data_IF_685757006274
#
_entry.id   IF_685757006274
#
_cell.length_a   1.000
_cell.length_b   1.000
_cell.length_c   1.000
_cell.angle_alpha   90.00
_cell.angle_beta   90.00
_cell.angle_gamma   90.00
#
_symmetry.space_group_name_H-M   'P 1'
#
loop_
_entity.id
_entity.type
_entity.pdbx_description
1 polymer ?
#
# COMPACT_ATOMS: atom_id res chain seq x y z
N UNK A 1 -6.00 16.46 2.55
CA UNK A 1 -7.10 17.12 2.45
C UNK A 1 -8.31 17.04 4.00
N UNK A 2 -8.07 15.36 4.00
CA UNK A 2 -9.23 15.00 5.42
C UNK A 2 -8.60 16.07 6.43
N UNK A 3 -7.27 16.09 7.15
CA UNK A 3 -7.10 16.55 8.47
C UNK A 3 -7.20 18.11 8.28
N UNK A 4 -6.87 18.67 7.14
CA UNK A 4 -7.78 20.24 7.53
C UNK A 4 -8.81 20.01 7.22
N UNK A 5 -10.02 19.35 6.93
CA UNK A 5 -11.37 19.36 7.04
C UNK A 5 -11.80 19.18 8.38
N UNK A 6 -11.09 18.58 9.13
CA UNK A 6 -11.28 17.83 10.51
C UNK A 6 -10.92 19.20 11.14
N UNK A 7 -9.18 19.79 11.54
CA UNK A 7 -9.07 21.01 11.93
C UNK A 7 -10.11 21.98 11.88
N UNK A 8 -10.59 22.32 10.12
CA UNK A 8 -11.41 23.19 9.92
C UNK A 8 -12.90 23.01 10.98
N UNK A 9 -13.56 21.92 10.93
CA UNK A 9 -14.37 21.24 11.50
C UNK A 9 -14.21 21.68 13.38
N UNK A 10 -13.08 21.51 13.80
CA UNK A 10 -12.57 21.77 14.95
C UNK A 10 -12.85 23.28 15.39
N UNK A 11 -12.78 24.06 14.35
CA UNK A 11 -12.83 25.64 15.14
C UNK A 11 -13.78 25.86 15.15
N UNK A 12 -15.30 25.74 15.03
CA UNK A 12 -16.19 26.18 15.81
C UNK A 12 -16.64 25.47 16.94
N UNK A 13 -16.53 24.29 16.99
CA UNK A 13 -16.52 23.27 17.98
C UNK A 13 -16.08 23.82 19.36
N UNK A 14 -14.50 24.14 18.97
CA UNK A 14 -13.69 25.00 20.64
C UNK A 14 -13.74 25.91 20.33
N UNK A 15 -14.73 26.88 19.74
CA UNK A 15 -15.26 28.42 20.16
C UNK A 15 -16.25 28.29 20.97
N UNK A 16 -16.96 27.23 20.91
CA UNK A 16 -18.47 26.79 21.34
C UNK A 16 -18.29 26.42 22.96
N UNK A 17 -17.14 25.90 23.15
CA UNK A 17 -16.72 24.84 24.57
C UNK A 17 -15.95 25.88 25.17
N UNK A 18 -15.00 26.80 24.64
CA UNK A 18 -14.50 28.03 25.04
C UNK A 18 -15.06 28.99 26.15
N UNK A 19 -16.21 29.22 24.72
CA UNK A 19 -17.47 30.64 25.19
C UNK A 19 -17.79 30.04 26.61
N UNK A 20 -18.68 28.67 27.05
CA UNK A 20 -19.34 28.07 27.17
C UNK A 20 -17.95 27.72 29.56
N UNK A 21 -16.93 27.95 28.70
CA UNK A 21 -16.16 27.92 29.68
C UNK A 21 -15.43 29.11 30.95
N UNK A 22 -15.98 30.13 30.41
CA UNK A 22 -15.59 31.46 31.03
C UNK A 22 -14.19 31.63 31.29
N UNK A 23 -13.41 30.80 30.48
CA UNK A 23 -12.15 31.02 30.55
C UNK A 23 -11.13 31.72 29.96
N UNK A 24 -10.29 32.12 30.36
CA UNK A 24 -8.68 32.94 29.73
C UNK A 24 -8.42 32.63 28.18
N UNK A 25 -8.31 33.74 27.27
CA UNK A 25 -8.45 33.43 26.24
C UNK A 25 -6.81 32.31 25.79
N UNK A 26 -6.16 32.55 26.34
CA UNK A 26 -5.27 31.69 26.31
C UNK A 26 -5.07 30.19 26.17
N UNK A 27 -6.79 29.94 26.86
CA UNK A 27 -7.28 28.26 27.01
C UNK A 27 -7.36 27.90 25.21
N UNK A 28 -8.23 28.96 24.86
CA UNK A 28 -8.59 28.27 23.75
C UNK A 28 -7.78 27.13 22.69
N UNK A 29 -6.73 27.37 22.25
CA UNK A 29 -5.63 26.91 21.85
C UNK A 29 -5.56 25.49 22.26
N UNK A 30 -5.70 25.41 23.59
CA UNK A 30 -5.68 23.89 24.18
C UNK A 30 -6.88 23.59 24.06
N UNK A 31 -7.95 23.86 23.84
CA UNK A 31 -9.81 23.60 23.85
C UNK A 31 -9.64 23.18 22.63
N UNK A 32 -8.95 23.21 21.16
CA UNK A 32 -8.85 23.15 20.03
C UNK A 32 -8.02 21.59 19.88
N UNK A 33 -6.70 21.87 20.57
CA UNK A 33 -6.06 20.63 20.59
C UNK A 33 -6.53 19.88 20.37
N UNK A 34 -7.43 19.69 21.88
CA UNK A 34 -8.14 18.77 22.54
C UNK A 34 -9.34 17.91 21.59
N UNK A 35 -10.03 19.37 21.31
CA UNK A 35 -11.23 18.71 20.17
C UNK A 35 -10.38 17.81 18.92
N UNK A 36 -9.36 18.41 18.49
CA UNK A 36 -8.84 17.78 17.10
C UNK A 36 -8.39 16.31 17.59
N UNK A 37 -7.81 15.86 18.92
CA UNK A 37 -7.12 14.45 19.23
C UNK A 37 -8.41 13.83 19.65
N UNK A 38 -9.47 14.43 20.34
CA UNK A 38 -10.46 13.67 20.34
C UNK A 38 -11.23 13.15 18.64
N UNK A 39 -11.57 13.70 18.44
CA UNK A 39 -11.78 13.64 16.36
C UNK A 39 -11.19 12.97 15.90
N UNK A 40 -9.68 12.68 16.03
CA UNK A 40 -8.92 11.88 15.50
C UNK A 40 -8.60 10.37 16.21
N UNK A 41 -9.26 10.26 17.60
CA UNK A 41 -9.37 9.09 18.10
C UNK A 41 -10.90 8.49 17.90
N UNK A 42 -11.60 9.39 17.75
CA UNK A 42 -13.22 8.64 17.38
C UNK A 42 -13.09 8.87 15.89
N UNK A 43 -12.26 9.12 14.59
CA UNK A 43 -12.20 8.48 13.49
C UNK A 43 -11.41 7.32 13.61
N UNK A 44 -10.81 7.02 14.50
CA UNK A 44 -9.50 5.96 14.99
C UNK A 44 -10.65 4.66 15.50
N UNK A 45 -11.20 5.09 16.31
CA UNK A 45 -12.54 4.14 17.16
C UNK A 45 -13.28 3.79 15.79
N UNK A 46 -14.01 4.66 14.75
CA UNK A 46 -14.53 4.32 13.58
C UNK A 46 -13.91 3.53 13.27
N UNK A 47 -12.78 3.58 12.48
CA UNK A 47 -12.02 2.01 11.61
C UNK A 47 -12.31 1.03 12.19
N UNK A 48 -11.62 0.83 13.53
CA UNK A 48 -11.72 -0.35 14.13
C UNK A 48 -13.70 -0.98 14.41
N UNK A 49 -14.18 -0.24 14.65
CA UNK A 49 -15.80 -0.61 14.86
C UNK A 49 -15.97 -1.33 13.54
N UNK A 50 -16.02 -0.42 12.51
CA UNK A 50 -16.41 -0.98 11.02
C UNK A 50 -15.34 -2.19 10.65
N UNK A 51 -13.96 -2.60 10.99
CA UNK A 51 -13.34 -3.54 11.13
C UNK A 51 -13.74 -5.01 11.86
N UNK A 52 -13.79 -4.57 13.13
CA UNK A 52 -14.80 -5.51 13.84
C UNK A 52 -16.26 -6.00 13.22
N UNK A 53 -16.84 -5.44 12.48
CA UNK A 53 -18.19 -5.76 11.61
C UNK A 53 -17.89 -7.17 11.06
N UNK A 54 -16.51 -7.03 10.54
CA UNK A 54 -16.09 -7.95 9.07
C UNK A 54 -15.61 -9.24 9.52
N UNK A 55 -16.55 -10.80 9.23
CA UNK A 55 -16.38 -11.84 9.33
C UNK A 55 -15.51 -12.53 8.26
N UNK A 56 -14.14 -12.60 8.43
CA UNK A 56 -13.12 -12.69 7.38
C UNK A 56 -12.90 -14.36 7.74
N UNK A 57 -13.81 -15.72 8.43
CA UNK A 57 -14.40 -16.60 8.04
C UNK A 57 -14.84 -16.98 6.55
N UNK A 58 -15.83 -16.13 6.37
CA UNK A 58 -16.59 -16.31 5.65
C UNK A 58 -15.79 -16.34 4.07
N UNK A 59 -16.52 -16.72 3.18
CA UNK A 59 -16.01 -16.26 1.73
C UNK A 59 -15.93 -14.57 1.46
N UNK A 60 -14.63 -14.03 0.86
CA UNK A 60 -14.22 -13.24 0.05
C UNK A 60 -15.14 -12.61 -0.18
N UNK A 61 -15.61 -11.79 -0.26
CA UNK A 61 -16.93 -10.33 -0.89
C UNK A 61 -16.09 -10.38 -2.43
N UNK A 62 -17.02 -9.82 -3.08
CA UNK A 62 -16.49 -8.91 -4.37
C UNK A 62 -15.84 -7.67 -3.24
N UNK A 63 -15.10 -6.76 -4.92
CA UNK A 63 -13.99 -5.64 -3.89
C UNK A 63 -15.59 -4.74 -3.91
N UNK A 64 -15.41 -4.24 -1.92
CA UNK A 64 -16.54 -3.65 -1.11
C UNK A 64 -16.00 -2.33 -1.42
N UNK A 65 -17.16 -1.12 -2.39
CA UNK A 65 -16.53 0.02 -2.59
C UNK A 65 -16.64 0.98 -1.50
N UNK A 66 -17.58 0.54 -0.41
CA UNK A 66 -17.60 0.94 1.03
C UNK A 66 -16.45 1.20 1.76
N UNK A 67 -16.05 -0.27 2.13
CA UNK A 67 -14.32 -0.71 2.72
C UNK A 67 -13.11 0.23 1.71
N UNK A 68 -13.27 -0.19 0.40
CA UNK A 68 -12.19 1.00 0.06
C UNK A 68 -12.29 2.33 0.05
N UNK A 69 -13.31 3.08 -0.13
CA UNK A 69 -13.02 4.29 0.09
C UNK A 69 -12.97 4.73 1.53
N UNK A 70 -12.80 4.14 2.65
CA UNK A 70 -12.53 4.00 3.81
C UNK A 70 -11.45 3.83 4.04
N UNK A 71 -10.45 2.59 3.27
CA UNK A 71 -9.26 2.61 3.32
C UNK A 71 -8.41 3.47 2.72
N UNK A 72 -8.49 3.83 1.28
CA UNK A 72 -7.88 5.24 0.62
C UNK A 72 -7.71 6.31 2.09
N UNK A 73 -9.08 6.89 2.87
CA UNK A 73 -9.51 7.87 3.31
C UNK A 73 -8.43 7.98 4.70
N UNK A 74 -8.25 6.36 5.27
CA UNK A 74 -7.56 6.70 6.41
C UNK A 74 -6.01 6.45 5.78
N UNK A 75 -5.64 5.94 4.85
CA UNK A 75 -4.32 6.12 4.40
C UNK A 75 -3.79 7.55 4.34
N UNK A 76 -4.76 8.10 3.29
CA UNK A 76 -4.64 9.71 3.23
C UNK A 76 -4.21 10.65 4.59
N UNK A 77 -5.52 9.82 5.37
CA UNK A 77 -5.21 10.57 7.06
C UNK A 77 -3.62 10.20 7.66
N UNK A 78 -3.47 9.39 7.35
CA UNK A 78 -2.44 8.47 8.34
C UNK A 78 -0.89 8.84 7.41
N UNK A 79 -1.23 9.53 6.49
CA UNK A 79 -0.06 10.19 5.62
C UNK A 79 0.20 11.74 5.99
N UNK A 80 -1.03 12.41 6.33
CA UNK A 80 -1.07 14.14 6.22
C UNK A 80 -0.45 13.84 8.03
N UNK A 81 -1.23 13.00 8.60
CA UNK A 81 -0.43 12.90 10.43
C UNK A 81 0.96 12.92 10.85
N UNK A 82 1.28 11.62 10.06
CA UNK A 82 2.48 11.19 9.68
C UNK A 82 3.66 12.31 9.11
N UNK A 83 3.23 13.17 8.40
CA UNK A 83 4.12 14.62 7.68
C UNK A 83 4.58 13.85 6.48
N UNK A 84 4.27 12.85 6.09
CA UNK A 84 5.43 12.42 5.38
C UNK A 84 5.60 13.15 4.05
N UNK A 85 6.48 13.37 3.59
CA UNK A 85 6.72 14.36 2.21
C UNK A 85 6.72 13.22 1.12
N UNK A 86 6.06 12.85 -0.24
CA UNK A 86 6.15 11.80 -1.04
C UNK A 86 7.09 12.67 -2.71
N UNK A 87 8.48 11.78 -2.71
CA UNK A 87 8.51 12.21 -4.52
C UNK A 87 8.02 11.37 -5.51
N UNK A 88 7.56 12.07 -6.36
CA UNK A 88 7.05 10.51 -6.86
C UNK A 88 7.21 11.22 -8.91
N UNK A 89 7.39 10.15 -9.63
CA UNK A 89 7.84 9.85 -11.24
C UNK A 89 7.34 9.14 -11.75
N UNK A 90 6.70 9.69 -13.48
CA UNK A 90 6.29 8.61 -13.93
C UNK A 90 4.96 8.09 -13.77
N UNK A 91 4.06 8.88 -12.10
CA UNK A 91 3.04 8.33 -12.31
C UNK A 91 1.83 8.82 -12.81
N UNK A 92 2.21 9.80 -13.89
CA UNK A 92 1.33 10.11 -15.31
C UNK A 92 1.16 9.20 -16.60
N UNK A 93 2.42 7.94 -16.22
CA UNK A 93 1.89 7.12 -17.17
C UNK A 93 0.88 5.64 -16.54
N UNK A 94 0.61 5.75 -15.69
CA UNK A 94 -0.43 4.77 -15.00
C UNK A 94 -1.19 4.24 -16.01
N UNK A 95 -1.56 3.27 -16.44
CA UNK A 95 -2.48 3.13 -17.61
C UNK A 95 -3.92 3.20 -17.04
N UNK A 96 -4.83 3.54 -17.70
CA UNK A 96 -6.36 4.16 -17.51
C UNK A 96 -7.11 2.92 -18.59
N UNK A 97 -8.17 3.00 -18.12
CA UNK A 97 -9.69 2.28 -18.84
C UNK A 97 -8.93 0.70 -19.04
N UNK A 98 -8.11 0.43 -18.24
CA UNK A 98 -7.98 -1.23 -18.20
C UNK A 98 -7.06 -1.30 -17.01
N UNK A 99 -7.21 -3.13 -16.70
CA UNK A 99 -6.33 -3.29 -15.57
C UNK A 99 -4.36 -3.94 -16.12
N UNK A 100 -4.15 -3.91 -15.01
CA UNK A 100 -2.55 -4.15 -14.97
C UNK A 100 -1.93 -5.27 -13.77
N UNK A 101 -0.95 -5.21 -13.75
CA UNK A 101 0.05 -6.06 -12.66
C UNK A 101 0.81 -4.72 -12.14
N UNK A 102 0.86 -4.11 -11.03
CA UNK A 102 1.90 -3.39 -10.50
C UNK A 102 2.93 -4.43 -9.91
N UNK A 103 4.34 -3.68 -9.82
CA UNK A 103 5.41 -4.83 -9.59
C UNK A 103 6.25 -3.73 -8.43
N UNK A 104 6.71 -3.64 -7.38
CA UNK A 104 7.21 -3.20 -6.56
C UNK A 104 8.44 -3.93 -5.43
N UNK A 105 9.60 -2.75 -5.09
CA UNK A 105 10.55 -3.51 -4.06
C UNK A 105 9.75 -3.20 -2.89
N UNK A 106 10.67 -4.41 -1.57
CA UNK A 106 9.25 -4.06 -0.18
C UNK A 106 10.10 -3.68 0.81
N UNK A 107 10.20 -2.60 1.10
CA UNK A 107 11.11 -2.19 2.14
C UNK A 107 10.81 -1.92 3.51
N UNK A 108 9.12 -2.09 3.87
CA UNK A 108 8.29 -1.80 4.90
C UNK A 108 7.18 -2.23 4.53
N UNK A 109 6.60 -2.47 6.23
CA UNK A 109 5.06 -2.80 5.97
C UNK A 109 4.35 -1.70 5.56
N UNK A 110 4.64 -0.30 5.75
CA UNK A 110 4.35 0.58 4.96
C UNK A 110 3.49 0.74 4.07
N UNK A 111 4.78 0.31 2.49
CA UNK A 111 4.88 0.32 1.19
C UNK A 111 3.33 0.41 0.69
N UNK A 112 2.32 -1.14 1.10
CA UNK A 112 1.27 -0.92 0.25
C UNK A 112 0.36 0.54 0.27
N UNK A 113 0.55 0.94 1.52
CA UNK A 113 0.09 2.32 1.86
C UNK A 113 0.12 3.35 0.93
N UNK A 114 1.64 3.81 0.67
CA UNK A 114 2.21 4.75 -0.81
C UNK A 114 1.55 3.92 -2.05
N UNK A 115 1.66 3.26 -1.93
CA UNK A 115 1.13 2.27 -3.88
C UNK A 115 -0.33 2.43 -3.75
N UNK A 116 -1.31 1.89 -2.50
CA UNK A 116 -2.72 2.67 -2.62
C UNK A 116 -3.04 3.46 -2.56
N UNK A 117 -2.10 4.73 -1.96
CA UNK A 117 -2.81 6.08 -2.11
C UNK A 117 -2.71 7.11 -4.04
N UNK A 118 -1.25 6.50 -4.49
CA UNK A 118 -1.26 7.22 -5.96
C UNK A 118 -2.11 6.45 -6.97
N UNK A 119 -2.22 4.81 -6.43
CA UNK A 119 -2.76 3.89 -7.50
C UNK A 119 -4.52 3.49 -7.56
N UNK A 120 -5.15 4.60 -6.46
CA UNK A 120 -6.30 4.91 -5.84
C UNK A 120 -7.78 4.75 -6.97
N UNK A 121 -7.11 4.97 -8.14
CA UNK A 121 -8.38 4.82 -9.46
C UNK A 121 -8.03 3.65 -9.93
N UNK A 122 -7.45 2.63 -9.94
CA UNK A 122 -7.21 1.44 -10.43
C UNK A 122 -7.43 0.32 -9.50
N UNK A 123 -8.09 0.63 -8.49
CA UNK A 123 -8.74 -0.48 -7.70
C UNK A 123 -7.93 -1.56 -6.99
N UNK A 124 -6.82 -1.50 -6.67
CA UNK A 124 -5.76 -2.39 -6.71
C UNK A 124 -6.19 -3.44 -5.58
N UNK A 125 -5.34 -4.88 -6.10
CA UNK A 125 -5.61 -5.63 -4.92
C UNK A 125 -4.36 -6.21 -4.65
N UNK A 126 -3.82 -6.45 -3.27
CA UNK A 126 -2.35 -7.09 -2.80
C UNK A 126 -2.64 -8.76 -2.65
N UNK A 127 -1.08 -9.11 -3.24
CA UNK A 127 -1.17 -10.28 -3.20
C UNK A 127 -0.08 -10.76 -1.85
N UNK A 128 -0.80 -10.73 -0.34
CA UNK A 128 -0.41 -10.32 0.58
C UNK A 128 0.47 -11.95 1.48
N UNK A 129 1.05 -11.53 2.21
CA UNK A 129 1.39 -13.16 3.45
C UNK A 129 -0.19 -13.46 4.65
N UNK A 130 -0.17 -14.39 4.97
CA UNK A 130 -0.96 -15.45 5.30
C UNK A 130 -1.20 -15.02 6.68
N UNK A 131 -0.46 -14.56 7.32
CA UNK A 131 -0.65 -13.85 8.70
C UNK A 131 -0.46 -12.23 8.69
N UNK A 132 -0.64 -11.69 7.72
CA UNK A 132 -1.41 -10.39 7.63
C UNK A 132 -2.66 -10.30 7.72
N UNK A 133 -3.40 -11.57 7.57
CA UNK A 133 -5.19 -11.10 7.42
C UNK A 133 -5.27 -11.53 8.98
N UNK A 134 -4.26 -11.76 10.07
CA UNK A 134 -4.38 -11.64 11.43
C UNK A 134 -4.67 -10.49 11.91
N UNK A 135 -4.02 -9.04 11.25
CA UNK A 135 -3.51 -7.55 11.76
C UNK A 135 -5.21 -7.30 12.44
N UNK A 136 -5.58 -6.76 13.15
CA UNK A 136 -6.56 -5.90 13.47
C UNK A 136 -6.59 -4.37 12.62
N UNK A 137 -7.66 -4.29 11.66
CA UNK A 137 -7.92 -3.50 10.86
C UNK A 137 -7.27 -3.88 9.36
N UNK A 138 -6.31 -4.15 9.42
CA UNK A 138 -5.39 -4.90 8.36
C UNK A 138 -6.13 -5.85 7.16
N UNK A 139 -6.38 -7.00 8.40
CA UNK A 139 -7.08 -8.21 8.32
C UNK A 139 -8.55 -8.02 7.34
N UNK A 140 -9.37 -7.32 8.39
CA UNK A 140 -10.95 -7.16 7.61
C UNK A 140 -10.56 -6.09 6.35
N UNK A 141 -9.74 -4.83 6.59
CA UNK A 141 -9.84 -4.71 5.20
C UNK A 141 -9.13 -5.42 3.68
N UNK A 142 -8.38 -5.89 4.04
CA UNK A 142 -7.66 -6.64 2.83
C UNK A 142 -9.15 -8.03 2.51
N UNK A 143 -9.58 -8.74 2.99
CA UNK A 143 -10.46 -9.01 3.11
C UNK A 143 -11.66 -8.65 2.17
N UNK A 144 -12.10 -7.70 2.76
CA UNK A 144 -13.15 -6.57 1.77
C UNK A 144 -12.65 -5.87 0.26
N UNK A 145 -10.93 -5.58 0.43
CA UNK A 145 -10.66 -5.22 -0.72
C UNK A 145 -10.01 -6.14 -1.87
N UNK A 146 -10.64 -7.60 -1.94
CA UNK A 146 -10.19 -8.54 -2.75
C UNK A 146 -8.62 -8.69 -2.45
N UNK A 147 -8.04 -8.33 -2.06
CA UNK A 147 -6.38 -8.75 -1.22
C UNK A 147 -6.34 -10.87 -1.21
N UNK A 148 -5.67 -10.68 -1.45
CA UNK A 148 -5.06 -12.08 -1.90
C UNK A 148 -4.09 -12.45 -0.96
N UNK A 149 -4.47 -13.61 0.42
CA UNK A 149 -3.47 -13.89 1.03
C UNK A 149 -2.43 -15.51 0.57
N UNK A 150 -0.85 -15.24 0.46
CA UNK A 150 -0.26 -16.72 0.20
C UNK A 150 0.23 -16.94 1.47
N UNK A 151 0.17 -18.58 1.23
CA UNK A 151 0.62 -18.93 1.91
C UNK A 151 2.60 -19.41 1.47
N UNK A 152 3.51 -19.13 2.26
CA UNK A 152 4.72 -19.00 1.14
C UNK A 152 5.63 -20.39 1.48
N UNK A 153 5.09 -21.25 2.16
CA UNK A 153 5.40 -22.39 2.54
C UNK A 153 4.66 -23.70 1.81
N UNK A 154 3.36 -23.18 1.02
CA UNK A 154 2.85 -24.20 0.59
C UNK A 154 2.43 -23.56 -1.39
N UNK A 155 2.99 -24.51 -1.58
CA UNK A 155 3.01 -23.66 -3.25
C UNK A 155 1.43 -24.50 -3.87
N UNK A 156 0.94 -25.39 -3.51
CA UNK A 156 -0.30 -25.07 -3.92
C UNK A 156 -1.48 -24.25 -2.96
N UNK A 157 -0.96 -23.88 -2.24
CA UNK A 157 -1.48 -22.07 -1.53
C UNK A 157 -1.47 -21.61 -2.59
N UNK A 158 -0.01 -21.12 -2.59
CA UNK A 158 0.25 -19.94 -3.53
C UNK A 158 -0.07 -20.03 -5.07
N UNK A 159 -0.07 -21.10 -5.50
CA UNK A 159 -0.91 -21.13 -7.52
C UNK A 159 -2.40 -20.75 -6.70
N UNK A 160 -2.98 -21.08 -5.98
CA UNK A 160 -4.41 -20.73 -5.73
C UNK A 160 -4.64 -19.42 -5.81
N UNK A 161 -3.81 -18.36 -5.13
CA UNK A 161 -3.93 -17.54 -4.47
C UNK A 161 -3.41 -16.55 -6.69
N UNK A 162 -2.31 -17.19 -6.83
CA UNK A 162 -2.31 -16.51 -7.90
C UNK A 162 -3.26 -16.71 -8.79
N UNK A 163 -3.87 -17.41 -8.72
CA UNK A 163 -5.04 -18.05 -10.01
C UNK A 163 -6.42 -17.25 -9.72
N UNK A 164 -6.62 -17.03 -8.14
CA UNK A 164 -7.36 -16.02 -7.99
C UNK A 164 -7.30 -14.47 -9.09
N UNK A 165 -5.80 -14.14 -8.47
CA UNK A 165 -5.52 -12.53 -8.74
C UNK A 165 -5.93 -12.44 -10.72
N UNK A 166 -5.68 -14.06 -11.25
CA UNK A 166 -5.64 -13.86 -12.56
C UNK A 166 -7.15 -13.74 -12.96
N UNK A 167 -7.77 -14.56 -12.29
CA UNK A 167 -9.46 -14.52 -12.89
C UNK A 167 -9.90 -12.85 -12.48
N UNK A 168 -10.01 -12.63 -11.23
CA UNK A 168 -10.27 -11.06 -11.10
C UNK A 168 -9.78 -9.74 -11.80
N UNK A 169 -8.43 -10.13 -12.70
CA UNK A 169 -7.83 -9.33 -13.76
C UNK A 169 -9.00 -9.74 -14.82
N UNK A 170 -8.84 -10.72 -15.41
CA UNK A 170 -9.61 -11.17 -16.43
C UNK A 170 -11.32 -10.61 -16.36
N UNK A 171 -11.78 -10.50 -14.95
CA UNK A 171 -13.42 -10.51 -14.69
C UNK A 171 -13.40 -8.75 -14.85
N UNK A 172 -12.20 -8.25 -14.58
CA UNK A 172 -12.11 -6.33 -14.83
C UNK A 172 -12.30 -5.98 -13.55
N UNK A 173 -12.19 -6.81 -12.53
CA UNK A 173 -12.42 -5.99 -10.71
C UNK A 173 -11.52 -5.41 -10.24
N UNK A 174 -10.17 -5.75 -10.23
CA UNK A 174 -8.93 -5.31 -9.75
C UNK A 174 -8.05 -5.23 -10.75
N UNK A 175 -7.30 -4.50 -10.20
CA UNK A 175 -5.55 -4.25 -10.81
C UNK A 175 -4.97 -5.15 -9.40
N UNK A 176 -4.01 -6.02 -9.86
CA UNK A 176 -3.13 -6.64 -8.62
C UNK A 176 -2.06 -5.73 -8.67
N UNK A 177 -1.11 -6.01 -7.37
CA UNK A 177 -0.11 -5.37 -7.12
C UNK A 177 0.75 -6.68 -6.38
N UNK A 178 1.69 -6.86 -6.07
CA UNK A 178 2.99 -7.82 -5.93
C UNK A 178 4.33 -7.34 -5.97
N UNK A 179 4.68 -7.54 -4.90
CA UNK A 179 5.95 -7.66 -3.99
C UNK A 179 6.65 -8.79 -4.57
N UNK A 180 7.89 -8.83 -5.74
CA UNK A 180 8.21 -9.62 -6.19
C UNK A 180 9.56 -10.32 -5.24
N UNK A 181 9.86 -9.85 -3.98
CA UNK A 181 11.28 -10.61 -3.07
C UNK A 181 10.39 -10.84 -2.40
N UNK A 182 9.13 -10.92 -1.91
CA UNK A 182 8.23 -11.95 -1.31
C UNK A 182 8.40 -11.89 0.46
N UNK A 183 9.19 -10.94 0.87
CA UNK A 183 8.60 -10.15 2.27
C UNK A 183 9.75 -8.97 2.53
N UNK A 184 10.18 -8.55 3.46
CA UNK A 184 10.66 -7.36 3.90
C UNK A 184 12.25 -8.05 4.52
N UNK A 185 13.11 -7.53 3.90
CA UNK A 185 14.78 -7.83 4.28
C UNK A 185 15.24 -6.96 5.35
N UNK A 186 15.58 -7.29 6.18
CA UNK A 186 16.71 -6.41 7.11
C UNK A 186 17.52 -5.27 6.36
N UNK A 187 17.81 -5.14 4.97
CA UNK A 187 18.60 -4.80 4.11
C UNK A 187 17.89 -3.96 3.35
N UNK A 188 18.19 -2.38 3.25
CA UNK A 188 17.74 -1.72 1.92
C UNK A 188 18.06 -2.40 0.53
N UNK A 189 18.96 -3.37 0.62
CA UNK A 189 19.04 -3.95 -0.83
C UNK A 189 17.75 -4.89 -1.08
N UNK A 190 17.54 -4.81 -2.92
CA UNK A 190 16.61 -6.01 -3.48
C UNK A 190 17.14 -7.23 -3.58
N UNK A 191 16.30 -8.21 -3.13
CA UNK A 191 16.09 -9.56 -2.40
C UNK A 191 16.76 -10.22 -4.08
N UNK A 192 16.28 -12.00 -3.82
CA UNK A 192 16.24 -12.28 -5.40
C UNK A 192 14.33 -12.26 -5.43
N UNK A 193 14.01 -12.07 -7.26
CA UNK A 193 12.65 -12.31 -7.11
C UNK A 193 11.74 -13.53 -6.97
N UNK A 194 10.82 -13.96 -6.76
CA UNK A 194 10.10 -14.94 -6.91
C UNK A 194 9.46 -14.90 -8.07
N UNK A 195 10.00 -15.02 -9.28
CA UNK A 195 9.79 -15.70 -10.68
C UNK A 195 8.19 -15.88 -11.14
N UNK A 196 7.67 -16.66 -10.26
CA UNK A 196 6.61 -17.32 -10.18
C UNK A 196 4.89 -16.43 -10.35
N UNK A 197 5.68 -15.40 -9.70
CA UNK A 197 4.29 -14.04 -9.43
C UNK A 197 3.83 -13.34 -10.67
N UNK A 198 5.03 -13.13 -11.78
CA UNK A 198 4.67 -12.94 -13.21
C UNK A 198 3.66 -13.50 -13.75
N UNK A 199 3.01 -14.79 -13.43
CA UNK A 199 2.55 -15.75 -14.38
C UNK A 199 1.41 -14.74 -14.37
N UNK A 200 0.88 -13.77 -12.82
CA UNK A 200 -0.38 -13.16 -13.12
C UNK A 200 -0.51 -12.55 -14.02
N UNK A 201 0.55 -11.77 -14.64
CA UNK A 201 0.18 -10.64 -15.77
C UNK A 201 0.33 -11.61 -17.03
N UNK A 202 1.09 -12.38 -17.42
CA UNK A 202 0.92 -13.37 -18.74
C UNK A 202 0.05 -14.20 -18.71
N UNK A 203 -0.37 -14.73 -17.61
CA UNK A 203 -1.91 -15.36 -18.01
C UNK A 203 -3.14 -14.41 -18.02
N UNK A 204 -3.01 -13.58 -17.49
CA UNK A 204 -4.13 -12.57 -17.37
C UNK A 204 -4.15 -11.73 -18.69
N UNK A 205 -2.88 -11.53 -19.09
CA UNK A 205 -2.57 -10.71 -20.67
C UNK A 205 -2.74 -9.34 -20.54
N UNK A 206 -2.41 -8.84 -19.24
CA UNK A 206 -1.86 -7.11 -18.64
C UNK A 206 -0.76 -6.98 -18.32
N UNK A 207 -0.53 -5.50 -18.94
CA UNK A 207 0.70 -4.81 -18.41
C UNK A 207 1.45 -4.77 -17.52
N UNK A 208 2.59 -5.30 -17.11
CA UNK A 208 3.22 -5.11 -15.66
C UNK A 208 3.86 -3.44 -15.77
N UNK A 209 3.41 -2.53 -14.67
CA UNK A 209 3.80 -1.18 -14.49
C UNK A 209 4.56 -1.80 -13.03
N UNK A 210 6.13 -1.44 -13.29
CA UNK A 210 7.31 -1.39 -12.30
C UNK A 210 7.46 -0.30 -11.92
N UNK A 211 7.35 -0.65 -10.59
CA UNK A 211 7.38 1.14 -9.41
C UNK A 211 8.80 0.43 -8.61
N UNK A 212 9.29 1.35 -8.20
CA UNK A 212 10.33 1.51 -7.09
C UNK A 212 9.59 2.33 -5.78
N UNK A 213 10.09 2.05 -4.45
CA UNK A 213 9.99 2.79 -3.18
C UNK A 213 11.29 2.89 -2.78
N UNK A 214 11.43 3.85 -2.06
CA UNK A 214 13.09 4.43 -1.49
C UNK A 214 12.63 4.72 0.35
N UNK A 215 13.86 5.07 1.03
CA UNK A 215 13.39 5.08 2.24
C UNK A 215 12.45 5.12 2.93
N UNK A 216 11.37 4.04 2.63
CA UNK A 216 9.83 3.67 3.58
C UNK A 216 10.99 2.59 4.67
N UNK A 217 11.71 2.03 4.88
CA UNK A 217 12.28 0.97 5.83
C UNK A 217 12.29 2.33 6.95
N UNK A 218 12.45 3.82 7.05
CA UNK A 218 12.95 4.53 7.59
C UNK A 218 11.70 5.04 8.61
N UNK A 219 10.44 5.24 7.87
CA UNK A 219 9.28 5.61 8.25
C UNK A 219 9.05 5.58 9.69
N UNK A 220 9.05 3.95 10.10
CA UNK A 220 8.48 3.61 11.57
C UNK A 220 9.24 4.56 12.14
N UNK A 221 11.03 4.55 12.01
CA UNK A 221 11.76 4.96 12.76
C UNK A 221 11.99 6.40 13.38
N UNK A 222 11.54 6.50 11.94
CA UNK A 222 11.23 8.52 12.06
C UNK A 222 10.47 9.13 12.41
N UNK A 223 9.50 8.64 12.47
CA UNK A 223 8.23 8.87 13.11
C UNK A 223 8.78 8.70 15.12
N UNK A 224 9.18 7.65 15.26
CA UNK A 224 9.58 7.80 17.03
C UNK A 224 10.56 8.78 17.29
N UNK A 225 11.02 9.31 16.14
CA UNK A 225 12.21 10.45 16.40
C UNK A 225 11.85 12.12 15.95
N UNK A 226 10.10 11.96 15.49
CA UNK A 226 9.54 13.27 15.44
C UNK A 226 10.67 13.63 14.07
N UNK A 227 11.07 12.89 13.38
CA UNK A 227 11.96 13.54 11.87
C UNK A 227 11.43 13.49 10.52
N UNK A 228 11.08 14.55 9.98
CA UNK A 228 10.88 14.44 8.31
C UNK A 228 10.89 13.28 7.72
N UNK A 229 10.07 13.32 7.22
CA UNK A 229 10.08 11.49 6.36
C UNK A 229 9.90 11.92 4.92
N UNK A 230 10.84 11.49 4.25
CA UNK A 230 10.75 11.88 3.06
C UNK A 230 10.58 10.47 2.25
N UNK A 231 9.75 10.06 1.53
CA UNK A 231 9.76 8.93 0.61
C UNK A 231 9.82 9.03 -0.74
N UNK A 232 10.30 8.50 -2.00
CA UNK A 232 10.24 8.18 -3.03
C UNK A 232 9.76 7.22 -3.95
N UNK A 233 8.18 6.97 -4.47
CA UNK A 233 7.79 6.64 -5.21
C UNK A 233 7.89 6.70 -6.82
N UNK A 234 8.58 6.25 -7.44
CA UNK A 234 8.97 5.99 -9.11
C UNK A 234 7.76 5.35 -10.03
N UNK A 235 7.72 5.46 -10.93
CA UNK A 235 7.05 4.71 -11.80
C UNK A 235 8.11 4.39 -12.86
N UNK A 236 8.79 3.09 -12.97
CA UNK A 236 10.25 3.04 -13.40
C UNK A 236 9.73 2.82 -15.15
N UNK A 237 8.99 2.10 -15.44
CA UNK A 237 8.27 1.78 -16.81
C UNK A 237 7.20 0.66 -16.85
N UNK A 238 7.09 0.64 -17.63
CA UNK A 238 5.86 -0.08 -18.24
C UNK A 238 6.19 -1.64 -19.00
N UNK A 239 6.06 -2.71 -18.79
CA UNK A 239 6.31 -3.88 -19.64
C UNK A 239 4.88 -4.45 -20.28
N UNK A 240 4.76 -4.30 -21.78
CA UNK A 240 3.42 -4.27 -21.95
C UNK A 240 3.20 -5.94 -22.37
N UNK A 241 2.13 -6.44 -22.68
CA UNK A 241 1.25 -7.68 -23.06
C UNK A 241 1.89 -8.43 -23.78
N UNK A 242 2.23 -7.96 -24.83
CA UNK A 242 3.21 -8.26 -26.32
C UNK A 242 4.48 -8.65 -26.21
N UNK A 243 5.28 -7.68 -24.90
CA UNK A 243 6.57 -8.26 -24.78
C UNK A 243 6.79 -9.36 -24.10
N UNK A 244 6.22 -9.52 -22.79
CA UNK A 244 6.44 -10.55 -21.78
C UNK A 244 5.48 -11.75 -22.30
N UNK A 245 5.00 -11.84 -23.37
CA UNK A 245 4.01 -13.10 -23.79
C UNK A 245 5.12 -14.03 -24.19
N UNK A 246 5.94 -14.08 -25.06
CA UNK A 246 6.94 -15.28 -25.22
C UNK A 246 8.27 -14.92 -24.23
N UNK A 247 8.09 -14.41 -23.23
CA UNK A 247 9.21 -14.51 -22.07
C UNK A 247 8.78 -15.63 -20.93
N UNK A 248 10.06 -16.18 -20.46
CA UNK A 248 9.67 -17.05 -19.34
C UNK A 248 9.60 -16.35 -18.18
N UNK A 249 8.49 -16.66 -17.31
CA UNK A 249 8.75 -15.85 -15.48
C UNK A 249 10.15 -15.95 -15.22
N UNK A 250 11.19 -16.23 -15.33
CA UNK A 250 12.48 -15.85 -14.73
C UNK A 250 13.00 -14.20 -15.51
N UNK A 251 12.80 -14.59 -17.16
CA UNK A 251 13.56 -13.56 -17.79
C UNK A 251 12.80 -12.09 -17.43
N UNK A 252 11.56 -12.75 -17.39
CA UNK A 252 10.30 -11.15 -16.72
C UNK A 252 10.91 -10.64 -15.47
N UNK A 253 11.09 -11.45 -14.35
CA UNK A 253 11.98 -11.35 -12.99
C UNK A 253 13.19 -10.49 -13.27
N UNK A 254 13.92 -10.83 -14.42
CA UNK A 254 15.33 -10.54 -14.42
C UNK A 254 15.18 -8.93 -15.04
N UNK A 255 14.33 -8.74 -16.58
CA UNK A 255 13.86 -8.24 -16.52
C UNK A 255 13.58 -6.72 -15.20
N UNK A 256 12.51 -7.35 -14.69
CA UNK A 256 12.22 -6.60 -13.48
C UNK A 256 13.07 -5.76 -12.84
N UNK A 257 13.75 -6.37 -12.31
CA UNK A 257 14.99 -6.46 -11.18
C UNK A 257 15.65 -5.56 -11.76
N UNK A 258 16.19 -5.42 -13.08
CA UNK A 258 17.42 -4.62 -13.51
C UNK A 258 16.38 -3.31 -13.76
N UNK A 259 15.11 -3.10 -14.20
CA UNK A 259 14.90 -1.94 -13.91
C UNK A 259 15.02 -1.28 -12.88
N UNK A 260 14.20 -1.98 -11.63
CA UNK A 260 13.90 -1.69 -10.47
C UNK A 260 15.80 -0.84 -10.11
N UNK A 261 16.75 -1.91 -10.07
CA UNK A 261 18.18 -1.54 -9.99
C UNK A 261 18.49 -0.12 -10.60
N UNK A 262 18.50 0.08 -11.85
CA UNK A 262 18.68 0.98 -12.46
C UNK A 262 18.59 2.31 -11.96
N UNK A 263 16.95 2.65 -11.47
CA UNK A 263 16.31 3.44 -10.82
C UNK A 263 16.88 3.79 -9.30
N UNK A 264 17.12 2.42 -8.94
CA UNK A 264 17.17 2.45 -7.20
C UNK A 264 18.83 2.93 -6.74
N UNK A 265 19.81 2.68 -7.78
CA UNK A 265 20.92 2.62 -7.89
C UNK A 265 21.67 1.51 -7.35
N UNK A 266 22.86 1.14 -7.79
CA UNK A 266 23.91 -0.08 -7.43
C UNK A 266 24.16 -0.24 -6.45
N UNK A 267 23.77 0.84 -5.09
CA UNK A 267 23.95 0.45 -4.15
C UNK A 267 22.81 -0.20 -3.18
N UNK A 268 22.21 -0.53 -3.44
CA UNK A 268 20.61 -1.09 -3.76
C UNK A 268 20.89 -3.14 -4.25
N UNK A 269 22.29 -3.28 -4.79
CA UNK A 269 22.57 -4.67 -5.48
C UNK A 269 22.89 -5.40 -4.00
N UNK A 270 22.23 -6.58 -4.18
CA UNK A 270 22.55 -7.30 -2.53
C UNK A 270 24.67 -7.41 -2.85
N UNK A 271 25.40 -7.50 -1.56
CA UNK A 271 26.23 -8.11 -1.16
C UNK A 271 26.39 -9.36 -2.62
N UNK A 272 27.91 -10.10 -3.36
CA UNK A 272 27.60 -10.96 -3.96
C UNK A 272 27.88 -11.87 -2.79
N UNK A 273 27.28 -13.20 -2.58
CA UNK A 273 27.68 -14.36 -1.21
C UNK A 273 29.04 -14.58 -1.62
N UNK A 274 29.75 -14.53 -0.83
CA UNK A 274 31.31 -14.74 -0.80
C UNK A 274 31.12 -16.33 -0.46
N UNK A 275 31.23 -17.29 -1.35
CA UNK A 275 31.29 -18.44 -1.06
C UNK A 275 32.53 -18.70 -0.67
N UNK A 276 32.44 -18.93 1.10
CA UNK A 276 33.48 -19.46 1.42
C UNK A 276 33.28 -20.95 2.27
#
# INVERSE_FOLDING_TARGET
>A
MLLKIFALLCVPVSILIFASMNAALWVLPLVYALCLVVTLLLAAAFLFFICALVDNTKPQPEDNKFYRAAMYLYIELILQVLGVTIDTKGLEHIPTGRRFMVVCNHQSETDPAFIHHYFRKSQLAFLSKKEAAKLPVFGPMMHMTSCQMVNRQNDREAMRAIIKCIQMIKEDKVSVCAFPEGGIIETDKLSHFRSGVFKIAQKANVPIVVCTLKNTSSVLHKLKRLQHIHVRLHLVGIIPEWEHAEMTTVEIADKVYNMMLEDLGEEYRPAVAQNT
#
